data_IF_678827319815
#
_entry.id   IF_678827319815
#
_cell.length_a   1.000
_cell.length_b   1.000
_cell.length_c   1.000
_cell.angle_alpha   90.00
_cell.angle_beta   90.00
_cell.angle_gamma   90.00
#
_symmetry.space_group_name_H-M   'P 1'
#
loop_
_entity.id
_entity.type
_entity.pdbx_description
1 polymer ?
#
# COMPACT_ATOMS: atom_id res chain seq x y z
N UNK A 1 -24.41 -10.12 2.63
CA UNK A 1 -24.46 -11.19 4.19
C UNK A 1 -25.25 -12.34 3.45
N UNK A 2 -23.86 -13.21 4.00
CA UNK A 2 -23.89 -15.05 3.54
C UNK A 2 -25.36 -15.67 3.88
N UNK A 3 -25.75 -16.06 2.98
CA UNK A 3 -27.27 -16.57 3.37
C UNK A 3 -27.34 -17.80 4.45
N UNK A 4 -26.32 -18.19 5.19
CA UNK A 4 -26.17 -19.18 6.43
C UNK A 4 -26.36 -18.48 7.35
N UNK A 5 -25.87 -17.18 7.82
CA UNK A 5 -25.48 -16.20 8.57
C UNK A 5 -27.03 -15.71 8.71
N UNK A 6 -27.89 -15.39 7.88
CA UNK A 6 -29.17 -14.85 8.28
C UNK A 6 -29.63 -15.92 8.46
N UNK A 7 -29.60 -16.75 8.08
CA UNK A 7 -31.27 -18.32 8.46
C UNK A 7 -30.57 -18.32 10.01
N UNK A 8 -29.47 -18.27 10.26
CA UNK A 8 -29.07 -18.70 11.61
C UNK A 8 -29.66 -17.83 12.41
N UNK A 9 -29.83 -16.04 11.97
CA UNK A 9 -30.26 -14.96 13.04
C UNK A 9 -31.81 -15.14 12.85
N UNK A 10 -32.41 -15.52 12.09
CA UNK A 10 -33.54 -15.64 11.67
C UNK A 10 -34.35 -16.54 12.55
N UNK A 11 -33.83 -17.98 12.76
CA UNK A 11 -34.00 -18.67 13.62
C UNK A 11 -34.10 -18.32 14.99
N UNK A 12 -32.97 -17.53 15.35
CA UNK A 12 -32.50 -17.31 16.87
C UNK A 12 -34.04 -16.46 17.41
N UNK A 13 -34.06 -15.67 16.27
CA UNK A 13 -35.18 -14.59 16.61
C UNK A 13 -36.57 -15.37 16.91
N UNK A 14 -36.65 -16.19 15.96
CA UNK A 14 -38.50 -16.87 16.02
C UNK A 14 -38.49 -18.12 17.35
N UNK A 15 -37.44 -18.47 17.75
CA UNK A 15 -36.79 -19.33 18.83
C UNK A 15 -37.48 -18.62 20.35
N UNK A 16 -38.33 -19.87 20.79
CA UNK A 16 -38.74 -19.44 22.35
C UNK A 16 -37.13 -19.05 23.34
N UNK A 17 -37.74 -18.20 23.80
CA UNK A 17 -36.74 -17.82 24.94
C UNK A 17 -36.06 -18.72 25.76
N UNK A 18 -37.21 -19.88 26.50
CA UNK A 18 -36.73 -21.00 27.01
C UNK A 18 -36.00 -21.93 26.15
N UNK A 19 -35.75 -22.30 25.48
CA UNK A 19 -35.20 -23.13 24.65
C UNK A 19 -33.74 -22.46 23.82
N UNK A 20 -33.96 -21.23 23.60
CA UNK A 20 -32.84 -20.49 22.43
C UNK A 20 -31.60 -20.46 23.24
N UNK A 21 -30.78 -20.99 22.49
CA UNK A 21 -29.18 -20.46 22.82
C UNK A 21 -28.65 -19.31 23.50
N UNK A 22 -27.83 -18.76 24.27
CA UNK A 22 -27.53 -17.51 24.24
C UNK A 22 -27.28 -16.09 23.40
N UNK A 23 -26.67 -17.05 22.21
CA UNK A 23 -26.29 -16.09 20.83
C UNK A 23 -26.69 -17.34 19.80
N UNK A 24 -26.70 -16.55 18.53
CA UNK A 24 -27.08 -17.27 17.60
C UNK A 24 -26.01 -18.13 16.85
N UNK A 25 -24.76 -17.59 17.51
CA UNK A 25 -23.50 -18.64 16.82
C UNK A 25 -23.30 -19.45 17.51
N UNK A 26 -23.84 -19.92 19.24
CA UNK A 26 -23.78 -21.09 19.36
C UNK A 26 -23.77 -22.28 18.63
N UNK A 27 -23.09 -23.01 19.12
CA UNK A 27 -22.74 -24.75 18.71
C UNK A 27 -24.09 -25.65 18.88
N UNK A 28 -25.30 -24.66 19.69
CA UNK A 28 -26.42 -25.19 20.34
C UNK A 28 -27.48 -24.81 19.65
N UNK A 29 -27.17 -23.91 18.40
CA UNK A 29 -28.26 -23.36 16.97
C UNK A 29 -27.71 -24.41 16.54
N UNK A 30 -29.28 -25.47 15.73
CA UNK A 30 -28.79 -26.39 14.96
C UNK A 30 -29.21 -25.66 13.43
N UNK A 31 -29.13 -24.45 13.34
CA UNK A 31 -29.19 -23.66 12.10
C UNK A 31 -27.96 -23.09 12.02
N UNK A 32 -27.25 -23.05 12.94
CA UNK A 32 -25.71 -22.38 12.81
C UNK A 32 -24.49 -24.16 12.25
N UNK A 33 -24.54 -23.93 11.00
CA UNK A 33 -23.47 -24.51 10.74
C UNK A 33 -21.87 -23.89 11.07
N UNK A 34 -21.25 -24.22 11.98
CA UNK A 34 -20.29 -23.94 12.44
C UNK A 34 -19.37 -23.66 10.95
N UNK A 35 -18.85 -22.41 10.47
CA UNK A 35 -17.85 -22.63 9.33
C UNK A 35 -16.35 -23.21 9.77
N UNK A 36 -16.70 -24.73 9.01
CA UNK A 36 -15.37 -25.42 9.61
C UNK A 36 -14.49 -25.03 7.83
N UNK A 37 -14.34 -23.72 8.21
CA UNK A 37 -13.17 -22.94 7.21
C UNK A 37 -12.34 -23.74 7.83
N UNK A 38 -11.67 -24.76 7.66
CA UNK A 38 -10.21 -25.35 7.88
C UNK A 38 -9.63 -24.23 7.15
N UNK A 39 -9.07 -23.07 7.40
CA UNK A 39 -8.22 -21.98 7.08
C UNK A 39 -7.05 -22.88 6.97
N UNK A 40 -6.34 -23.21 5.26
CA UNK A 40 -4.98 -23.57 5.57
C UNK A 40 -3.86 -22.62 6.10
N UNK A 41 -3.81 -22.85 7.01
CA UNK A 41 -3.13 -21.64 7.58
C UNK A 41 -1.27 -21.31 6.18
N UNK A 42 -1.23 -22.75 5.90
CA UNK A 42 -0.35 -22.13 4.92
C UNK A 42 -0.54 -21.56 3.80
N UNK A 43 -1.88 -21.73 3.09
CA UNK A 43 -2.56 -20.56 1.77
C UNK A 43 -2.81 -19.62 2.48
N UNK A 44 -3.20 -18.99 3.76
CA UNK A 44 -3.40 -17.52 4.12
C UNK A 44 -1.58 -16.97 4.75
N UNK A 45 -1.00 -17.96 5.11
CA UNK A 45 0.24 -17.00 5.40
C UNK A 45 1.40 -16.76 4.12
N UNK A 46 0.81 -17.97 2.59
CA UNK A 46 1.10 -17.72 1.69
C UNK A 46 0.65 -16.14 0.90
N UNK A 47 -0.19 -16.54 1.12
CA UNK A 47 -1.14 -14.86 0.31
C UNK A 47 -0.57 -13.57 1.37
N UNK A 48 -0.73 -13.75 2.04
CA UNK A 48 -0.17 -12.30 3.46
C UNK A 48 1.45 -12.19 3.28
N UNK A 49 2.28 -13.00 2.93
CA UNK A 49 3.77 -13.08 2.26
C UNK A 49 3.38 -12.12 0.95
N UNK A 50 3.17 -13.03 -0.03
CA UNK A 50 3.01 -12.33 -1.26
C UNK A 50 2.24 -10.57 -1.31
N UNK A 51 1.72 -10.54 -0.71
CA UNK A 51 0.90 -8.97 -0.63
C UNK A 51 1.72 -8.63 0.35
N UNK A 52 2.66 -9.07 0.89
CA UNK A 52 3.97 -8.11 1.98
C UNK A 52 4.85 -7.44 0.92
N UNK A 53 5.42 -8.81 0.43
CA UNK A 53 6.64 -8.63 -0.62
C UNK A 53 6.13 -7.60 -1.35
N UNK A 54 4.83 -7.74 -2.34
CA UNK A 54 4.27 -6.25 -3.31
C UNK A 54 4.38 -4.72 -2.20
N UNK A 55 3.82 -5.01 -1.37
CA UNK A 55 4.01 -3.66 -0.27
C UNK A 55 4.83 -3.44 -0.21
N UNK A 56 6.26 -4.21 0.44
CA UNK A 56 7.30 -4.14 0.53
C UNK A 56 8.12 -3.33 -1.22
N UNK A 57 8.01 -3.63 -2.23
CA UNK A 57 8.36 -2.78 -3.91
C UNK A 57 7.57 -2.01 -4.00
N UNK A 58 6.55 -1.81 -3.44
CA UNK A 58 5.51 -0.51 -4.07
C UNK A 58 6.17 0.57 -2.68
N UNK A 59 6.49 0.50 -1.53
CA UNK A 59 7.38 1.14 -0.41
C UNK A 59 8.55 1.50 -1.42
N UNK A 60 9.58 1.06 -1.68
CA UNK A 60 10.93 1.13 -2.26
C UNK A 60 10.93 2.24 -3.70
N UNK A 61 9.67 1.72 -4.29
CA UNK A 61 9.80 2.49 -5.43
C UNK A 61 9.11 3.86 -5.36
N UNK A 62 7.97 4.16 -4.37
CA UNK A 62 7.92 5.11 -3.72
C UNK A 62 8.95 6.03 -3.13
N UNK A 63 10.13 5.51 -1.90
CA UNK A 63 11.24 6.64 -1.86
C UNK A 63 11.74 6.44 -3.10
N UNK A 64 11.97 5.83 -3.89
CA UNK A 64 12.94 6.25 -5.04
C UNK A 64 12.59 7.41 -5.59
N UNK A 65 11.22 7.22 -5.82
CA UNK A 65 10.50 8.59 -6.38
C UNK A 65 10.63 10.06 -5.71
N UNK A 66 10.85 9.78 -4.28
CA UNK A 66 10.68 10.86 -3.29
C UNK A 66 12.06 11.78 -3.54
N UNK A 67 12.80 10.32 -3.21
CA UNK A 67 14.14 11.00 -3.38
C UNK A 67 14.21 11.31 -5.17
N UNK A 68 14.05 11.21 -5.67
CA UNK A 68 14.19 11.74 -7.35
C UNK A 68 13.63 13.31 -7.67
N UNK A 69 12.48 13.31 -7.19
CA UNK A 69 11.96 14.67 -6.86
C UNK A 69 12.58 15.47 -5.68
N UNK A 70 13.02 15.22 -4.76
CA UNK A 70 14.26 16.32 -4.01
C UNK A 70 15.47 16.28 -4.70
N UNK A 71 16.04 15.60 -5.32
CA UNK A 71 17.35 15.76 -6.15
C UNK A 71 16.66 17.12 -7.47
N UNK A 72 15.53 16.71 -7.83
CA UNK A 72 15.17 17.43 -9.12
C UNK A 72 15.10 18.93 -8.72
N UNK A 73 14.00 18.89 -7.29
CA UNK A 73 13.64 20.19 -6.66
C UNK A 73 15.36 21.11 -6.35
N UNK A 74 16.18 20.68 -5.91
CA UNK A 74 17.54 20.98 -5.50
C UNK A 74 18.02 21.54 -6.77
N UNK A 75 18.21 20.39 -7.92
CA UNK A 75 18.49 21.09 -8.82
C UNK A 75 18.30 22.09 -9.85
N UNK A 76 16.97 22.06 -9.77
CA UNK A 76 16.07 23.09 -10.27
C UNK A 76 16.08 24.55 -9.55
N UNK A 77 16.11 24.74 -8.24
CA UNK A 77 16.82 25.43 -7.05
C UNK A 77 18.04 26.29 -7.28
N UNK A 78 19.36 25.28 -7.86
CA UNK A 78 20.41 25.47 -8.08
C UNK A 78 20.32 26.26 -9.17
N UNK A 79 19.73 25.61 -10.14
CA UNK A 79 19.76 26.33 -11.83
C UNK A 79 18.93 27.59 -12.03
N UNK A 80 17.64 28.02 -10.98
CA UNK A 80 17.23 29.45 -10.64
C UNK A 80 18.14 30.33 -9.97
N UNK A 81 18.94 29.79 -8.91
CA UNK A 81 19.80 30.62 -8.36
C UNK A 81 21.02 30.88 -9.07
N UNK A 82 21.41 30.04 -10.25
CA UNK A 82 22.26 30.52 -11.03
C UNK A 82 22.45 31.82 -11.62
N UNK A 83 21.05 32.51 -12.32
CA UNK A 83 20.76 33.55 -12.45
C UNK A 83 21.00 34.96 -11.97
N UNK A 84 21.01 34.94 -10.55
CA UNK A 84 21.14 35.55 -9.56
C UNK A 84 23.24 36.13 -9.51
N UNK A 85 24.41 35.24 -9.95
CA UNK A 85 25.18 35.08 -9.30
C UNK A 85 25.88 36.04 -10.64
N UNK A 86 27.06 37.00 -10.24
CA UNK A 86 27.26 37.69 -11.10
C UNK A 86 28.85 37.57 -11.53
N UNK A 87 29.23 36.04 -11.31
CA UNK A 87 30.59 35.57 -11.67
C UNK A 87 29.82 34.21 -12.99
N UNK A 88 30.61 34.47 -13.81
CA UNK A 88 29.97 33.48 -15.28
C UNK A 88 30.85 32.56 -14.77
N UNK A 89 32.15 32.13 -14.59
CA UNK A 89 32.61 30.95 -14.08
C UNK A 89 31.60 30.18 -12.93
N UNK A 90 30.99 30.49 -12.00
CA UNK A 90 29.90 30.12 -11.18
C UNK A 90 29.30 29.55 -11.86
N UNK A 91 28.38 30.83 -12.85
CA UNK A 91 27.47 30.17 -13.64
C UNK A 91 27.36 29.03 -14.53
N UNK A 92 28.56 28.95 -14.78
CA UNK A 92 28.89 28.04 -16.02
C UNK A 92 28.83 26.82 -15.36
N UNK A 93 29.50 26.66 -13.71
CA UNK A 93 29.96 25.64 -13.40
C UNK A 93 28.11 24.67 -12.27
N UNK A 94 27.70 25.96 -12.03
CA UNK A 94 26.40 25.21 -11.51
C UNK A 94 25.37 25.16 -12.55
N UNK A 95 24.67 25.56 -13.79
CA UNK A 95 24.49 25.06 -15.43
C UNK A 95 24.69 23.80 -15.62
N UNK A 96 26.08 23.54 -15.77
CA UNK A 96 26.94 22.58 -15.78
C UNK A 96 26.32 21.22 -14.77
N UNK A 97 26.13 21.55 -13.34
CA UNK A 97 25.71 20.67 -12.28
C UNK A 97 24.61 20.10 -12.85
N UNK A 98 23.48 21.43 -13.18
CA UNK A 98 21.99 20.82 -13.06
C UNK A 98 21.67 20.17 -14.07
N UNK A 99 22.44 20.44 -15.69
CA UNK A 99 22.38 19.51 -16.47
C UNK A 99 22.49 18.38 -16.51
N UNK A 100 23.72 18.26 -15.57
CA UNK A 100 24.13 16.67 -15.31
C UNK A 100 23.09 15.69 -14.44
N UNK A 101 22.47 16.41 -13.35
CA UNK A 101 21.26 16.16 -12.78
C UNK A 101 20.30 16.19 -13.66
N UNK A 102 19.96 16.53 -14.10
CA UNK A 102 18.35 16.69 -14.96
C UNK A 102 18.72 15.38 -15.98
N UNK A 103 20.23 14.86 -16.83
CA UNK A 103 20.07 14.05 -17.43
C UNK A 103 20.06 12.59 -16.45
N UNK A 104 20.48 12.62 -15.47
CA UNK A 104 20.44 11.40 -14.61
C UNK A 104 19.31 11.22 -14.08
N UNK A 105 18.07 12.20 -14.03
CA UNK A 105 16.97 11.97 -13.66
C UNK A 105 15.78 11.54 -14.65
N UNK A 106 16.15 12.43 -15.71
CA UNK A 106 15.42 11.41 -16.62
C UNK A 106 16.01 9.95 -17.29
N UNK A 107 16.77 9.83 -17.39
CA UNK A 107 17.23 8.31 -17.41
C UNK A 107 17.08 7.87 -16.13
N UNK A 108 16.98 8.12 -14.98
CA UNK A 108 16.59 7.40 -13.40
C UNK A 108 14.76 7.10 -13.87
N UNK A 109 14.10 8.07 -14.36
CA UNK A 109 13.02 8.00 -15.19
C UNK A 109 12.14 6.80 -16.06
N UNK A 110 13.32 6.80 -16.81
CA UNK A 110 12.97 5.74 -18.10
C UNK A 110 13.62 4.38 -16.99
N UNK A 111 14.35 4.61 -16.62
CA UNK A 111 14.60 3.07 -15.44
C UNK A 111 13.48 2.27 -14.57
N UNK A 112 13.15 3.56 -14.21
CA UNK A 112 11.89 3.18 -13.05
C UNK A 112 10.88 2.93 -13.76
N UNK A 113 10.54 3.32 -14.85
CA UNK A 113 9.24 2.93 -15.44
C UNK A 113 9.19 2.04 -16.46
#
# INVERSE_FOLDING_TARGET
MAPSTQKTIDWWLNAPASNRPASPFSSANPEWITPRKVIDTNEVLDLAEAELIKAEDEIHQAHSLELLEAILAIAFLTGGLTATLRSQSAQFLLLSVSATVLVISAVGLLVLW
#
